data_IF_276498472646
#
_entry.id   IF_276498472646
#
_cell.length_a   1.000
_cell.length_b   1.000
_cell.length_c   1.000
_cell.angle_alpha   90.00
_cell.angle_beta   90.00
_cell.angle_gamma   90.00
#
_symmetry.space_group_name_H-M   'P 1'
#
loop_
_entity.id
_entity.type
_entity.pdbx_description
1 polymer ?
#
# COMPACT_ATOMS: atom_id res chain seq x y z
N UNK A 1 -17.43 -22.08 -8.82
CA UNK A 1 -18.05 -20.75 -8.25
C UNK A 1 -19.13 -20.85 -7.12
N UNK A 2 -18.92 -20.26 -6.01
CA UNK A 2 -20.47 -20.51 -4.97
C UNK A 2 -20.66 -19.09 -4.85
N UNK A 3 -21.82 -19.05 -5.23
CA UNK A 3 -22.99 -17.56 -4.75
C UNK A 3 -22.56 -17.83 -3.26
N UNK A 4 -22.36 -17.00 -2.22
CA UNK A 4 -22.92 -17.12 -1.11
C UNK A 4 -23.82 -16.04 -0.42
N UNK A 5 -24.79 -16.64 0.46
CA UNK A 5 -25.87 -15.78 0.80
C UNK A 5 -25.41 -15.00 2.01
N UNK A 6 -25.73 -13.62 2.20
CA UNK A 6 -25.73 -12.82 3.32
C UNK A 6 -26.81 -13.41 4.56
N UNK A 7 -26.80 -12.75 5.14
CA UNK A 7 -28.04 -12.72 6.26
C UNK A 7 -29.63 -12.39 6.17
N UNK A 8 -29.87 -11.71 5.06
CA UNK A 8 -31.04 -11.58 4.31
C UNK A 8 -31.31 -12.43 3.05
N UNK A 9 -30.49 -13.25 2.45
CA UNK A 9 -30.37 -14.62 2.02
C UNK A 9 -30.23 -13.78 0.55
N UNK A 10 -29.58 -12.17 0.20
CA UNK A 10 -29.31 -12.06 -0.97
C UNK A 10 -27.83 -12.66 -1.33
N UNK A 11 -27.94 -13.11 -2.40
CA UNK A 11 -26.77 -13.54 -3.37
C UNK A 11 -25.72 -12.35 -3.24
N UNK A 12 -24.05 -12.92 -2.68
CA UNK A 12 -22.94 -11.82 -2.88
C UNK A 12 -21.78 -12.63 -3.21
N UNK A 13 -20.91 -11.89 -4.54
CA UNK A 13 -19.56 -12.50 -4.50
C UNK A 13 -18.88 -12.11 -3.99
N UNK A 14 -17.88 -13.28 -3.34
CA UNK A 14 -16.48 -12.71 -2.41
C UNK A 14 -15.44 -11.77 -3.45
N UNK A 15 -14.84 -10.67 -2.88
CA UNK A 15 -13.80 -10.10 -3.54
C UNK A 15 -13.06 -10.99 -4.22
N UNK A 16 -12.73 -11.92 -3.42
CA UNK A 16 -11.28 -12.67 -3.47
C UNK A 16 -11.36 -13.71 -4.63
N UNK A 17 -12.84 -13.98 -5.17
CA UNK A 17 -13.31 -14.68 -6.23
C UNK A 17 -13.40 -14.13 -7.34
N UNK A 18 -14.22 -12.89 -7.05
CA UNK A 18 -13.72 -11.72 -8.32
C UNK A 18 -12.48 -11.17 -8.94
N UNK A 19 -11.27 -11.34 -8.10
CA UNK A 19 -10.38 -10.56 -8.68
C UNK A 19 -9.50 -12.10 -8.97
N UNK A 20 -9.41 -12.96 -8.27
CA UNK A 20 -8.52 -14.29 -8.39
C UNK A 20 -9.79 -14.97 -10.25
N UNK A 21 -10.71 -14.88 -9.96
CA UNK A 21 -11.15 -14.88 -11.51
C UNK A 21 -10.80 -14.01 -13.10
N UNK A 22 -10.64 -12.80 -12.71
CA UNK A 22 -10.43 -12.17 -13.27
C UNK A 22 -8.62 -12.10 -13.53
N UNK A 23 -8.24 -12.14 -12.79
CA UNK A 23 -6.77 -12.72 -13.25
C UNK A 23 -6.23 -11.01 -12.75
N UNK A 24 -6.56 -10.30 -11.62
CA UNK A 24 -5.64 -9.17 -11.80
C UNK A 24 -5.70 -8.93 -10.30
N UNK A 25 -4.75 -7.68 -10.11
CA UNK A 25 -4.24 -7.30 -8.85
C UNK A 25 -5.59 -6.66 -8.19
N UNK A 26 -5.36 -6.37 -6.85
CA UNK A 26 -6.01 -4.87 -6.48
C UNK A 26 -5.36 -4.21 -6.58
N UNK A 27 -6.58 -2.87 -6.55
CA UNK A 27 -6.16 -1.66 -7.10
C UNK A 27 -4.88 -1.11 -6.24
N UNK A 28 -5.18 -0.99 -5.10
CA UNK A 28 -4.52 -0.52 -3.93
C UNK A 28 -2.81 -1.03 -4.36
N UNK A 29 -2.65 -2.36 -4.30
CA UNK A 29 -1.45 -3.17 -4.74
C UNK A 29 -1.27 -2.74 -5.64
N UNK A 30 -1.90 -2.83 -6.81
CA UNK A 30 -1.48 -1.96 -8.44
C UNK A 30 -0.74 -0.68 -7.82
N UNK A 31 -1.51 0.10 -7.29
CA UNK A 31 -0.89 1.49 -7.25
C UNK A 31 0.51 1.23 -6.32
N UNK A 32 0.29 0.83 -5.03
CA UNK A 32 1.72 0.76 -4.62
C UNK A 32 2.99 0.48 -5.84
N UNK A 33 2.53 -0.63 -6.77
CA UNK A 33 3.55 -1.34 -7.28
C UNK A 33 3.73 -0.30 -8.24
N UNK A 34 2.89 0.45 -9.04
CA UNK A 34 3.23 1.08 -9.88
C UNK A 34 4.10 2.74 -9.50
N UNK A 35 4.08 2.99 -8.35
CA UNK A 35 4.09 4.35 -7.76
C UNK A 35 6.05 3.05 -7.22
N UNK A 36 6.63 2.38 -6.93
CA UNK A 36 7.76 1.31 -6.41
C UNK A 36 8.38 1.80 -8.12
N UNK A 37 7.57 1.44 -9.06
CA UNK A 37 7.88 1.41 -10.67
C UNK A 37 8.51 2.52 -10.74
N UNK A 38 7.49 3.63 -10.63
CA UNK A 38 8.23 5.06 -10.90
C UNK A 38 9.12 5.31 -10.48
N UNK A 39 9.41 5.16 -9.11
CA UNK A 39 10.16 5.97 -8.35
C UNK A 39 11.73 4.75 -8.45
N UNK A 40 11.70 3.93 -8.14
CA UNK A 40 12.77 3.14 -9.29
C UNK A 40 13.64 3.61 -10.81
N UNK A 41 12.39 3.98 -11.72
CA UNK A 41 13.12 4.47 -12.76
C UNK A 41 13.51 5.80 -12.21
N UNK A 42 12.92 7.02 -11.43
CA UNK A 42 13.09 8.29 -10.86
C UNK A 42 14.50 8.46 -10.93
N UNK A 43 15.54 7.37 -10.85
CA UNK A 43 17.26 8.07 -11.43
C UNK A 43 17.65 7.41 -12.57
N UNK A 44 16.53 7.10 -13.12
CA UNK A 44 16.86 7.29 -15.00
C UNK A 44 16.41 8.10 -15.91
N UNK A 45 15.72 9.00 -14.69
CA UNK A 45 14.93 10.35 -15.62
C UNK A 45 16.04 11.20 -15.83
N UNK A 46 16.83 11.85 -16.59
CA UNK A 46 17.66 12.35 -16.83
C UNK A 46 16.66 14.23 -16.91
N UNK A 47 16.11 14.52 -15.71
CA UNK A 47 15.81 15.77 -15.41
C UNK A 47 15.98 15.86 -13.80
N UNK A 48 16.88 17.27 -13.93
CA UNK A 48 17.22 17.98 -12.74
C UNK A 48 16.52 18.06 -11.38
N UNK A 49 14.75 18.72 -11.68
CA UNK A 49 13.78 18.90 -10.74
C UNK A 49 13.37 17.23 -10.42
N UNK A 50 13.54 16.50 -11.17
CA UNK A 50 12.56 15.08 -10.71
C UNK A 50 14.24 14.30 -9.79
N UNK A 51 15.56 14.59 -9.91
CA UNK A 51 16.71 13.71 -8.93
C UNK A 51 15.99 14.20 -7.68
N UNK A 52 16.08 15.74 -7.91
CA UNK A 52 15.32 16.18 -5.83
C UNK A 52 14.56 15.47 -5.45
N UNK A 53 13.60 14.85 -5.99
CA UNK A 53 12.69 13.71 -5.58
C UNK A 53 12.99 12.71 -5.17
N UNK A 54 14.05 12.32 -5.56
CA UNK A 54 14.67 10.88 -5.26
C UNK A 54 15.51 11.26 -4.14
N UNK A 55 16.01 12.41 -3.01
CA UNK A 55 16.35 12.67 -2.32
C UNK A 55 15.32 12.79 -1.05
N UNK A 56 15.50 11.52 -0.58
CA UNK A 56 14.03 11.42 0.73
C UNK A 56 15.25 11.82 2.24
N UNK A 57 14.89 13.17 2.20
CA UNK A 57 15.06 13.80 3.24
C UNK A 57 13.70 13.27 4.57
N UNK A 58 14.65 12.05 5.86
CA UNK A 58 14.12 11.79 6.46
C UNK A 58 12.95 12.67 7.35
N UNK A 59 13.31 13.55 7.85
CA UNK A 59 12.84 15.00 8.74
C UNK A 59 11.75 15.04 8.52
N UNK A 60 11.73 15.27 7.07
CA UNK A 60 10.40 15.97 6.08
C UNK A 60 9.32 14.85 6.09
N UNK A 61 9.44 13.62 5.89
CA UNK A 61 9.17 12.08 5.92
C UNK A 61 7.79 12.02 6.74
N UNK A 62 8.67 12.22 7.91
CA UNK A 62 8.17 11.93 9.42
C UNK A 62 6.71 13.08 9.70
N UNK A 63 7.26 14.83 9.34
CA UNK A 63 6.74 15.61 9.56
C UNK A 63 5.12 15.80 8.80
N UNK A 64 5.48 15.24 7.46
CA UNK A 64 4.41 15.36 6.38
C UNK A 64 3.35 14.59 7.09
N UNK A 65 3.64 13.18 7.52
CA UNK A 65 3.13 12.09 8.01
C UNK A 65 2.26 12.04 9.26
N UNK A 66 2.50 12.89 9.60
CA UNK A 66 1.96 13.60 11.19
C UNK A 66 0.56 14.65 10.73
N UNK A 67 0.93 15.64 9.67
CA UNK A 67 -0.29 16.73 9.22
C UNK A 67 -0.93 16.07 8.53
N UNK A 68 -1.40 14.40 7.50
CA UNK A 68 -2.15 13.76 7.42
C UNK A 68 -2.13 14.30 5.63
N UNK A 69 -0.94 15.24 4.95
CA UNK A 69 -0.50 15.58 3.68
C UNK A 69 0.63 14.92 3.74
N UNK A 70 0.64 13.79 3.42
CA UNK A 70 1.79 12.68 2.98
C UNK A 70 2.44 12.98 1.60
N UNK A 71 3.65 13.27 1.14
CA UNK A 71 3.83 14.10 0.26
C UNK A 71 4.29 12.45 -0.44
N UNK A 72 5.01 12.27 -1.78
CA UNK A 72 5.34 11.28 -2.63
C UNK A 72 6.69 10.84 -1.81
N UNK A 73 7.74 11.46 -1.48
CA UNK A 73 9.14 11.16 -0.87
C UNK A 73 8.59 10.32 0.39
N UNK A 74 7.39 11.13 1.42
CA UNK A 74 6.94 10.46 2.74
C UNK A 74 6.49 9.34 2.23
N UNK A 75 5.93 9.04 1.28
CA UNK A 75 5.21 7.30 1.05
C UNK A 75 6.23 6.17 0.79
N UNK A 76 7.41 7.18 0.26
CA UNK A 76 8.59 5.86 -0.39
C UNK A 76 9.42 6.03 0.54
N UNK A 77 9.88 7.10 2.21
CA UNK A 77 10.29 6.54 3.12
C UNK A 77 9.91 5.15 3.69
N UNK A 78 8.24 5.33 4.13
CA UNK A 78 7.72 4.89 4.56
C UNK A 78 6.96 2.97 4.22
N UNK A 79 7.46 2.94 2.36
CA UNK A 79 7.51 1.74 2.24
C UNK A 79 9.10 1.24 2.35
N UNK A 80 10.21 1.97 1.81
CA UNK A 80 11.10 1.30 1.96
C UNK A 80 11.35 0.53 3.90
N UNK A 81 10.35 1.26 4.31
CA UNK A 81 10.70 0.55 6.35
C UNK A 81 9.87 -0.37 6.48
N UNK A 82 8.68 -0.76 5.22
CA UNK A 82 7.80 -1.83 5.19
C UNK A 82 6.72 -1.59 6.06
N UNK A 83 6.05 -0.30 6.34
CA UNK A 83 5.18 0.25 7.43
C UNK A 83 3.45 0.53 6.45
N UNK A 84 4.07 0.33 4.95
CA UNK A 84 2.73 0.49 3.87
C UNK A 84 1.72 -0.54 3.49
N UNK A 85 2.70 -1.99 3.91
CA UNK A 85 2.25 -3.29 3.78
C UNK A 85 2.39 -4.38 4.80
N UNK A 86 1.95 -5.01 5.05
CA UNK A 86 2.09 -5.89 6.01
C UNK A 86 3.13 -7.49 5.45
N UNK A 87 3.08 -8.09 6.28
CA UNK A 87 3.72 -9.40 5.48
C UNK A 87 3.21 -10.43 4.45
N UNK A 88 2.17 -9.99 4.37
CA UNK A 88 0.90 -11.09 3.66
C UNK A 88 0.70 -10.01 2.46
N UNK A 89 1.72 -8.29 1.82
CA UNK A 89 1.21 -7.51 0.76
C UNK A 89 -0.08 -7.64 1.21
N UNK A 90 -0.45 -7.13 2.33
CA UNK A 90 -1.83 -6.38 2.31
C UNK A 90 -1.36 -4.86 2.97
N UNK A 91 -2.40 -3.76 2.12
CA UNK A 91 -2.40 -2.22 2.15
C UNK A 91 -2.98 -2.44 3.36
N UNK A 92 -1.78 -2.11 4.84
CA UNK A 92 -1.85 -1.73 5.87
C UNK A 92 -2.43 -0.23 5.84
N UNK A 93 -1.84 0.52 5.12
CA UNK A 93 -2.40 2.03 4.98
C UNK A 93 -3.22 2.45 4.17
N UNK A 94 -4.17 1.61 3.93
CA UNK A 94 -5.57 2.10 3.52
C UNK A 94 -6.63 1.19 4.19
N UNK A 95 -6.22 0.59 4.99
CA UNK A 95 -6.94 -0.05 5.98
C UNK A 95 -7.03 0.69 7.38
N UNK A 96 -6.28 1.34 8.04
CA UNK A 96 -6.32 2.40 9.20
C UNK A 96 -7.65 2.92 9.11
N UNK A 97 -8.15 3.02 10.00
CA UNK A 97 -8.88 4.14 10.39
C UNK A 97 -8.71 5.66 10.39
N UNK A 98 -9.80 5.97 9.00
CA UNK A 98 -9.13 7.32 8.91
C UNK A 98 -10.45 8.19 9.28
N UNK A 99 -10.77 9.29 9.88
CA UNK A 99 -11.66 10.37 10.01
C UNK A 99 -11.49 11.11 8.34
N UNK A 100 -12.60 11.42 7.62
CA UNK A 100 -12.35 11.91 6.54
C UNK A 100 -11.50 13.16 6.40
N UNK A 101 -11.46 13.76 7.95
CA UNK A 101 -10.45 15.34 7.68
C UNK A 101 -9.31 14.74 7.94
N UNK A 102 -8.79 13.82 9.01
CA UNK A 102 -7.83 13.37 9.59
C UNK A 102 -7.09 12.62 8.70
N UNK A 103 -6.30 12.75 7.98
CA UNK A 103 -5.69 12.11 7.04
C UNK A 103 -3.79 11.09 7.82
N UNK A 104 -4.01 11.58 9.02
CA UNK A 104 -2.29 11.61 9.59
C UNK A 104 -2.19 9.85 9.46
N UNK A 105 -1.25 9.61 9.46
CA UNK A 105 -0.48 8.09 9.57
C UNK A 105 -0.24 7.78 10.80
N UNK A 106 -0.77 7.13 12.06
CA UNK A 106 -0.22 6.39 13.00
C UNK A 106 0.48 5.32 12.77
N UNK A 107 1.89 5.53 12.80
CA UNK A 107 3.30 4.62 12.00
C UNK A 107 3.35 3.13 13.35
N UNK A 108 2.46 3.88 14.34
CA UNK A 108 2.62 2.65 15.54
C UNK A 108 1.52 1.72 15.66
N UNK A 109 0.75 1.77 14.75
CA UNK A 109 -0.36 1.15 14.45
C UNK A 109 -0.48 -1.01 14.53
N UNK A 110 -1.04 -1.42 15.34
CA UNK A 110 -0.95 -3.12 15.46
C UNK A 110 -1.46 -3.46 14.46
N UNK A 111 -1.18 -4.83 13.86
CA UNK A 111 -2.13 -5.51 12.56
C UNK A 111 -3.08 -5.66 13.35
N UNK A 112 -3.42 -5.92 14.67
CA UNK A 112 -5.16 -5.80 14.76
C UNK A 112 -6.13 -5.07 14.50
N UNK A 113 -5.61 -3.66 14.43
CA UNK A 113 -6.86 -2.83 13.81
C UNK A 113 -7.04 -2.30 12.54
N UNK A 114 -6.71 -3.59 11.73
CA UNK A 114 -7.27 -3.38 10.16
C UNK A 114 -8.95 -3.90 9.70
N UNK A 115 -9.57 -3.90 11.40
CA UNK A 115 -10.82 -4.96 11.13
C UNK A 115 -11.92 -4.08 10.44
N UNK A 116 -11.88 -2.74 9.73
CA UNK A 116 -13.03 -2.43 9.21
C UNK A 116 -13.03 -2.99 7.76
N UNK A 117 -12.16 -3.13 7.23
CA UNK A 117 -11.92 -3.39 5.44
C UNK A 117 -11.45 -5.25 5.20
N UNK A 118 -11.86 -4.78 3.95
CA UNK A 118 -11.42 -6.28 3.50
C UNK A 118 -9.78 -6.52 3.32
N UNK A 119 -9.43 -7.13 4.32
CA UNK A 119 -7.69 -8.31 4.16
C UNK A 119 -7.71 -9.00 3.20
N UNK A 120 -8.62 -9.27 2.22
CA UNK A 120 -8.77 -10.62 1.10
C UNK A 120 -7.69 -9.94 -0.01
N UNK A 121 -6.97 -10.80 -0.67
CA UNK A 121 -5.69 -10.18 -1.41
C UNK A 121 -5.78 -11.62 -2.33
N UNK A 122 -5.98 -11.32 -3.86
CA UNK A 122 -5.70 -12.20 -4.90
C UNK A 122 -4.67 -12.78 -4.83
N UNK A 123 -4.84 -14.22 -5.35
CA UNK A 123 -3.41 -14.64 -5.57
C UNK A 123 -2.23 -14.25 -6.17
N UNK A 124 -2.99 -13.50 -7.27
CA UNK A 124 -1.57 -12.63 -7.69
C UNK A 124 -0.70 -12.08 -7.31
N UNK A 125 -1.43 -11.36 -6.18
CA UNK A 125 -0.67 -10.10 -5.18
C UNK A 125 0.08 -10.93 -4.08
N UNK A 126 -0.22 -12.12 -3.75
CA UNK A 126 0.34 -13.43 -2.71
C UNK A 126 1.79 -13.54 -3.81
N UNK A 127 2.05 -13.53 -4.66
CA UNK A 127 3.03 -13.63 -5.33
C UNK A 127 4.21 -13.08 -6.21
N UNK A 128 3.09 -11.73 -6.08
CA UNK A 128 4.00 -10.87 -6.44
C UNK A 128 4.76 -9.87 -5.66
N UNK A 129 6.56 -10.41 -6.18
CA UNK A 129 7.61 -9.69 -5.26
C UNK A 129 8.04 -8.44 -5.93
N UNK A 130 6.92 -7.52 -4.88
CA UNK A 130 7.02 -5.95 -4.80
C UNK A 130 8.19 -5.47 -3.56
N UNK A 131 7.97 -6.81 -2.50
CA UNK A 131 9.16 -5.72 -1.72
C UNK A 131 10.68 -5.93 -1.89
N UNK A 132 11.14 -4.22 -1.97
CA UNK A 132 12.71 -4.32 -2.05
C UNK A 132 13.13 -4.85 -1.21
N UNK A 133 14.19 -5.73 -1.46
CA UNK A 133 14.72 -6.87 -0.82
C UNK A 133 15.43 -5.47 0.21
N UNK A 134 15.61 -6.02 1.37
CA UNK A 134 16.21 -5.24 2.06
C UNK A 134 17.90 -5.58 1.48
N UNK A 135 18.30 -4.46 0.87
CA UNK A 135 19.75 -4.15 0.95
C UNK A 135 20.57 -4.12 2.25
N UNK A 136 21.02 -5.50 3.00
CA UNK A 136 21.76 -5.39 4.03
C UNK A 136 23.22 -5.02 3.82
N UNK A 137 23.51 -4.03 3.93
CA UNK A 137 24.92 -3.18 3.64
C UNK A 137 25.28 -1.86 3.85
N UNK A 138 26.14 -1.58 4.76
CA UNK A 138 26.57 -0.17 5.02
C UNK A 138 26.20 0.27 5.83
#
# INVERSE_FOLDING_TARGET
>A
MYCRYDSVNKPYYSNNALYNRAGIPRIDNYIIKLTRDYMANLANINNNYMSEFASIVRSSAINTAATGYISPHAFMYYDKKQLIQNSNNIPIIYHTVRHKANKALDLNIPDERLSKYSIAIPDVDKHTNHRNKKNIGG
#
